data_IF_070582830249
#
_entry.id   IF_070582830249
#
_cell.length_a   1.000
_cell.length_b   1.000
_cell.length_c   1.000
_cell.angle_alpha   90.00
_cell.angle_beta   90.00
_cell.angle_gamma   90.00
#
_symmetry.space_group_name_H-M   'P 1'
#
loop_
_entity.id
_entity.type
_entity.pdbx_description
1 polymer ?
#
# COMPACT_ATOMS: atom_id res chain seq x y z
N UNK A 1 -20.71 -20.20 15.28
CA UNK A 1 -20.43 -20.18 14.02
C UNK A 1 -19.84 -19.01 13.62
N UNK A 2 -19.29 -18.80 12.83
CA UNK A 2 -18.18 -17.22 12.65
C UNK A 2 -19.34 -16.52 11.51
N UNK A 3 -20.09 -16.38 11.66
CA UNK A 3 -21.40 -15.98 11.13
C UNK A 3 -22.65 -14.94 10.94
N UNK A 4 -22.93 -14.17 9.65
CA UNK A 4 -24.31 -13.23 10.02
C UNK A 4 -25.16 -14.10 10.86
N UNK A 5 -26.55 -13.31 11.42
CA UNK A 5 -27.83 -14.07 11.34
C UNK A 5 -28.41 -15.26 10.36
N UNK A 6 -27.90 -14.52 9.20
CA UNK A 6 -28.91 -14.99 7.93
C UNK A 6 -27.66 -16.47 7.16
N UNK A 7 -26.40 -16.36 8.03
CA UNK A 7 -25.60 -17.23 7.63
C UNK A 7 -23.73 -16.44 6.58
N UNK A 8 -24.00 -15.15 6.72
CA UNK A 8 -22.77 -14.94 6.11
C UNK A 8 -21.98 -14.55 6.70
N UNK A 9 -20.73 -15.29 6.53
CA UNK A 9 -19.85 -15.17 7.17
C UNK A 9 -18.78 -14.43 7.03
N UNK A 10 -18.86 -13.58 5.68
CA UNK A 10 -17.88 -12.95 5.14
C UNK A 10 -18.35 -12.44 3.99
N UNK A 11 -18.60 -10.59 4.12
CA UNK A 11 -18.83 -9.96 2.82
C UNK A 11 -18.31 -9.05 3.08
N UNK A 12 -17.23 -9.24 1.88
CA UNK A 12 -16.02 -8.68 1.11
C UNK A 12 -14.57 -8.51 2.02
N UNK A 13 -13.91 -9.36 2.28
CA UNK A 13 -12.62 -9.93 2.66
C UNK A 13 -13.07 -10.94 3.60
N UNK A 14 -11.73 -11.94 3.47
CA UNK A 14 -10.69 -11.37 3.77
C UNK A 14 -9.40 -12.18 2.87
N UNK A 15 -9.85 -12.60 1.74
CA UNK A 15 -8.98 -13.32 0.57
C UNK A 15 -8.40 -12.82 -0.54
N UNK A 16 -8.09 -11.25 -0.75
CA UNK A 16 -7.39 -11.02 -1.79
C UNK A 16 -5.87 -11.31 -1.50
N UNK A 17 -5.47 -11.03 -2.85
CA UNK A 17 -3.87 -11.31 -3.07
C UNK A 17 -3.04 -10.20 -2.19
N UNK A 18 -3.13 -9.08 -1.79
CA UNK A 18 -2.59 -8.31 -0.98
C UNK A 18 -2.97 -8.56 0.61
N UNK A 19 -3.99 -9.34 0.92
CA UNK A 19 -4.21 -9.82 2.15
C UNK A 19 -3.51 -10.88 2.91
N UNK A 20 -3.77 -11.59 1.73
CA UNK A 20 -3.23 -13.01 1.46
C UNK A 20 -1.75 -13.27 1.58
N UNK A 21 -1.06 -12.06 1.24
CA UNK A 21 0.42 -11.49 1.47
C UNK A 21 0.87 -11.54 2.55
N UNK A 22 -0.01 -10.65 3.37
CA UNK A 22 0.51 -10.00 4.67
C UNK A 22 0.03 -10.87 5.61
N UNK A 23 -1.07 -11.99 5.34
CA UNK A 23 -1.12 -12.94 6.40
C UNK A 23 -0.32 -13.99 6.52
N UNK A 24 0.48 -14.44 5.51
CA UNK A 24 1.37 -15.76 5.45
C UNK A 24 2.60 -14.73 5.70
N UNK A 25 2.94 -13.56 5.49
CA UNK A 25 3.67 -12.82 6.17
C UNK A 25 3.98 -12.50 7.48
N UNK A 26 3.11 -12.45 8.35
CA UNK A 26 2.41 -12.39 9.92
C UNK A 26 2.48 -13.33 10.71
N UNK A 27 2.27 -14.26 9.49
CA UNK A 27 2.50 -15.96 10.15
C UNK A 27 4.12 -16.84 10.04
N UNK A 28 4.83 -15.76 9.62
CA UNK A 28 6.21 -15.71 9.13
C UNK A 28 6.99 -16.59 8.41
N UNK A 29 5.85 -16.56 7.34
CA UNK A 29 6.71 -16.71 5.69
C UNK A 29 7.64 -15.71 5.32
N UNK A 30 8.82 -16.27 4.99
CA UNK A 30 9.70 -15.24 4.44
C UNK A 30 9.43 -14.89 2.60
N UNK A 31 9.58 -13.35 2.81
CA UNK A 31 9.80 -12.67 1.62
C UNK A 31 9.86 -13.13 0.15
N UNK A 32 11.48 -14.35 0.46
CA UNK A 32 11.58 -15.15 -1.23
C UNK A 32 11.23 -16.29 -1.32
N UNK A 33 9.85 -16.87 -0.45
CA UNK A 33 9.52 -18.26 -0.90
C UNK A 33 8.70 -17.86 -2.33
N UNK A 34 8.95 -18.73 -3.11
CA UNK A 34 8.36 -18.73 -4.64
C UNK A 34 7.18 -18.51 -4.83
N UNK A 35 6.13 -18.30 -4.28
CA UNK A 35 4.94 -18.17 -3.90
C UNK A 35 4.85 -16.78 -3.49
N UNK A 36 5.28 -16.32 -2.64
CA UNK A 36 5.65 -14.57 -2.33
C UNK A 36 6.33 -13.53 -3.46
N UNK A 37 7.17 -14.68 -4.48
CA UNK A 37 8.09 -13.98 -5.14
C UNK A 37 7.16 -13.64 -6.57
N UNK A 38 6.29 -14.71 -6.98
CA UNK A 38 4.93 -14.67 -7.73
C UNK A 38 4.25 -13.50 -7.28
N UNK A 39 3.53 -13.89 -5.95
CA UNK A 39 3.01 -12.51 -6.13
C UNK A 39 3.11 -11.19 -6.21
N UNK A 40 4.50 -10.85 -5.56
CA UNK A 40 5.07 -9.77 -5.90
C UNK A 40 5.09 -9.28 -7.38
N UNK A 41 5.54 -10.13 -8.43
CA UNK A 41 5.20 -10.02 -9.75
C UNK A 41 4.22 -9.69 -10.03
N UNK A 42 3.33 -10.45 -9.36
CA UNK A 42 1.88 -10.20 -9.84
C UNK A 42 1.29 -9.00 -9.56
N UNK A 43 1.25 -8.23 -8.10
CA UNK A 43 1.28 -6.79 -7.86
C UNK A 43 2.18 -5.77 -8.89
N UNK A 44 3.20 -6.24 -8.95
CA UNK A 44 4.28 -5.45 -10.09
C UNK A 44 3.72 -4.94 -11.83
N UNK A 45 2.90 -6.20 -11.89
CA UNK A 45 2.74 -6.40 -13.12
C UNK A 45 0.92 -5.32 -13.70
N UNK A 46 0.61 -4.45 -12.16
CA UNK A 46 -0.12 -3.91 -11.96
C UNK A 46 0.23 -2.10 -12.20
N UNK A 47 2.02 -2.17 -11.87
CA UNK A 47 2.28 -0.61 -11.35
C UNK A 47 2.26 -0.10 -13.02
N UNK A 48 1.90 1.48 -12.94
CA UNK A 48 1.81 2.30 -13.99
C UNK A 48 2.91 2.86 -14.05
N UNK A 49 3.63 3.77 -15.32
CA UNK A 49 4.68 4.36 -15.25
C UNK A 49 4.54 6.09 -14.67
N UNK A 50 3.28 6.16 -14.15
CA UNK A 50 3.29 7.20 -13.04
C UNK A 50 3.32 7.42 -11.59
N UNK A 51 3.25 5.93 -11.50
CA UNK A 51 3.90 5.41 -9.91
C UNK A 51 2.63 5.00 -9.52
N UNK A 52 1.46 4.90 -9.72
CA UNK A 52 -0.07 3.97 -9.92
C UNK A 52 0.05 2.46 -9.52
N UNK A 53 -0.93 2.24 -9.17
CA UNK A 53 -1.31 1.04 -9.05
C UNK A 53 -2.64 0.21 -9.49
N UNK A 54 -2.77 0.33 -11.09
CA UNK A 54 -4.34 -0.58 -11.14
C UNK A 54 -4.80 -1.68 -10.94
N UNK A 55 -5.00 -1.57 -9.68
CA UNK A 55 -5.29 -2.97 -9.25
C UNK A 55 -6.39 -3.76 -9.79
N UNK A 56 -7.43 -2.75 -10.64
CA UNK A 56 -9.09 -3.41 -11.57
C UNK A 56 -8.30 -2.96 -12.35
N UNK A 57 -9.17 -4.12 -13.24
CA UNK A 57 -9.00 -3.95 -14.41
C UNK A 57 -9.20 -2.74 -15.68
N UNK A 58 -10.17 -2.42 -14.85
CA UNK A 58 -11.41 -1.31 -15.59
C UNK A 58 -11.82 -0.31 -14.33
N UNK A 59 -12.00 0.90 -14.65
CA UNK A 59 -11.75 1.90 -13.56
C UNK A 59 -11.19 2.78 -12.91
N UNK A 60 -11.45 3.99 -12.46
CA UNK A 60 -10.55 4.70 -11.80
C UNK A 60 -9.52 3.69 -10.47
N UNK A 61 -8.18 4.74 -10.57
CA UNK A 61 -7.26 4.13 -9.89
C UNK A 61 -6.77 5.39 -8.63
N UNK A 62 -7.04 4.75 -7.31
CA UNK A 62 -7.57 5.42 -6.28
C UNK A 62 -6.18 5.40 -5.44
N UNK A 63 -5.78 6.47 -4.92
CA UNK A 63 -4.55 6.36 -4.21
C UNK A 63 -4.38 4.98 -3.12
N UNK A 64 -5.76 5.00 -2.40
CA UNK A 64 -5.70 3.56 -1.43
C UNK A 64 -5.36 2.12 -2.16
N UNK A 65 -5.77 2.20 -3.06
CA UNK A 65 -4.73 1.00 -4.00
C UNK A 65 -3.60 1.26 -4.10
N UNK A 66 -2.95 2.04 -4.36
CA UNK A 66 -1.56 2.41 -4.57
C UNK A 66 -1.18 2.09 -3.25
N UNK A 67 -1.54 2.83 -2.45
CA UNK A 67 -0.98 2.99 -1.05
C UNK A 67 -1.12 1.54 -0.15
N UNK A 68 -2.16 0.50 -0.59
CA UNK A 68 -1.84 -0.75 -0.19
C UNK A 68 -1.05 -1.67 -0.82
N UNK A 69 -0.91 -1.93 -2.49
CA UNK A 69 0.54 -2.31 -2.84
C UNK A 69 1.96 -1.98 -2.36
N UNK A 70 1.89 -0.29 -2.13
CA UNK A 70 3.43 -0.04 -2.00
C UNK A 70 3.69 -0.88 -0.70
N UNK A 71 2.32 -0.83 0.14
CA UNK A 71 2.75 -0.93 1.73
C UNK A 71 2.80 -2.60 2.10
N UNK A 72 2.33 -3.52 1.11
CA UNK A 72 2.51 -4.95 0.67
C UNK A 72 3.92 -5.33 0.31
N UNK A 73 4.38 -4.53 -0.56
CA UNK A 73 5.74 -4.51 -1.40
C UNK A 73 6.95 -4.31 -0.32
N UNK A 74 6.74 -2.81 0.46
CA UNK A 74 7.38 -2.67 1.06
C UNK A 74 7.72 -3.26 2.08
N UNK A 75 6.55 -4.45 3.01
CA UNK A 75 7.19 -5.00 3.36
C UNK A 75 7.11 -6.70 3.15
N UNK A 76 7.19 -6.72 1.97
CA UNK A 76 8.13 -7.82 1.03
C UNK A 76 9.46 -7.40 0.94
N UNK A 77 9.96 -6.52 1.67
CA UNK A 77 11.61 -5.75 1.25
C UNK A 77 11.89 -5.27 0.34
N UNK A 78 10.51 -4.68 -0.86
CA UNK A 78 10.93 -3.96 -2.59
C UNK A 78 11.18 -2.55 -2.06
N UNK A 79 11.05 -1.67 -0.23
CA UNK A 79 11.02 -0.60 -0.33
C UNK A 79 11.85 0.29 -1.62
N UNK A 80 13.22 -0.23 -1.23
CA UNK A 80 14.01 0.31 -2.49
C UNK A 80 14.08 0.05 -4.21
N UNK A 81 13.11 -0.31 -4.44
CA UNK A 81 12.62 -0.71 -5.85
C UNK A 81 12.32 0.71 -6.69
N UNK A 82 13.03 0.99 -7.80
CA UNK A 82 12.95 2.11 -8.03
C UNK A 82 11.40 2.60 -8.38
N UNK A 83 10.58 1.76 -8.95
CA UNK A 83 8.84 1.76 -9.17
C UNK A 83 8.34 2.07 -7.82
N UNK A 84 8.81 1.27 -6.78
CA UNK A 84 7.94 2.25 -5.17
C UNK A 84 8.88 4.08 -5.00
N UNK A 85 10.20 4.00 -5.40
CA UNK A 85 10.75 5.40 -5.15
C UNK A 85 9.87 6.18 -6.45
N UNK A 86 9.12 6.08 -7.23
CA UNK A 86 8.18 6.88 -8.21
C UNK A 86 6.71 6.36 -7.28
N UNK A 87 6.44 5.46 -7.01
CA UNK A 87 5.55 5.57 -5.81
C UNK A 87 5.08 6.67 -5.02
N UNK A 88 6.37 6.46 -4.34
CA UNK A 88 6.26 7.50 -3.03
C UNK A 88 6.48 8.85 -2.95
N UNK A 89 7.39 9.00 -4.83
CA UNK A 89 7.36 10.63 -4.83
C UNK A 89 5.83 11.22 -5.70
N UNK A 90 5.06 10.01 -6.02
CA UNK A 90 3.44 10.54 -6.65
C UNK A 90 2.69 10.83 -5.53
N UNK A 91 2.51 9.55 -4.37
CA UNK A 91 1.84 9.45 -2.94
C UNK A 91 1.95 11.14 -1.85
N UNK A 92 3.54 11.25 -2.07
CA UNK A 92 3.68 12.49 -1.22
C UNK A 92 3.54 13.42 -2.19
N UNK A 93 3.18 13.76 -3.56
CA UNK A 93 2.85 14.83 -4.45
C UNK A 93 0.95 15.00 -4.07
N UNK A 94 0.01 14.11 -3.88
CA UNK A 94 -1.12 13.68 -3.44
C UNK A 94 -1.53 14.21 -2.74
N UNK A 95 -0.98 14.21 -1.46
CA UNK A 95 -0.89 14.28 -0.04
C UNK A 95 -1.64 15.53 0.62
N UNK A 96 -3.04 15.24 1.20
CA UNK A 96 -3.46 16.36 1.56
C UNK A 96 -3.21 17.18 2.37
N UNK A 97 -3.56 18.02 3.09
CA UNK A 97 -2.97 19.04 3.99
C UNK A 97 -3.05 18.24 5.46
N UNK A 98 -4.35 17.30 6.02
CA UNK A 98 -4.07 16.96 7.13
C UNK A 98 -3.47 15.48 7.11
N UNK A 99 -2.26 15.26 6.07
CA UNK A 99 -1.42 14.47 6.13
C UNK A 99 -2.06 13.47 5.48
N UNK A 100 -3.00 12.91 5.14
CA UNK A 100 -4.08 11.21 4.72
C UNK A 100 -4.08 11.75 3.04
N UNK A 101 -4.44 10.75 2.09
CA UNK A 101 -4.53 10.54 0.99
C UNK A 101 -6.56 10.05 0.92
N UNK A 102 -7.15 11.06 -0.10
CA UNK A 102 -8.27 10.94 -0.15
C UNK A 102 -8.82 9.99 -1.33
N UNK A 103 -9.55 9.08 -1.42
CA UNK A 103 -10.11 8.27 -2.53
C UNK A 103 -11.49 8.69 -2.85
N UNK A 104 -11.33 9.37 -3.31
CA UNK A 104 -13.47 10.32 -4.29
C UNK A 104 -13.81 9.17 -4.75
N UNK A 105 -14.36 8.12 -4.20
CA UNK A 105 -15.12 7.25 -4.31
C UNK A 105 -16.17 7.27 -3.25
N UNK A 106 -17.65 7.84 -3.83
CA UNK A 106 -19.01 8.24 -2.74
C UNK A 106 -19.78 7.65 -3.14
N UNK A 107 -20.15 6.31 -3.12
CA UNK A 107 -21.59 5.44 -3.21
C UNK A 107 -22.42 6.01 -2.50
N UNK A 108 -22.62 6.69 -1.75
CA UNK A 108 -23.48 7.12 -0.88
C UNK A 108 -24.19 8.61 -1.07
N UNK A 109 -23.58 9.71 -1.63
CA UNK A 109 -23.08 10.73 -1.95
C UNK A 109 -22.42 11.58 -1.29
N UNK A 110 -21.68 12.86 -0.85
CA UNK A 110 -20.98 13.48 -0.49
C UNK A 110 -21.56 14.54 0.70
N UNK A 111 -20.74 14.54 1.93
CA UNK A 111 -20.93 15.21 2.94
C UNK A 111 -19.30 15.64 3.69
N UNK A 112 -19.69 16.67 4.65
CA UNK A 112 -18.61 17.47 5.44
C UNK A 112 -17.05 16.10 5.02
N UNK A 113 -17.52 15.32 5.51
CA UNK A 113 -16.70 14.37 5.97
C UNK A 113 -16.00 13.61 4.63
N UNK A 114 -16.50 13.71 3.48
CA UNK A 114 -15.61 13.76 2.61
C UNK A 114 -14.64 14.10 2.17
N UNK A 115 -14.22 15.56 2.93
CA UNK A 115 -13.44 16.60 2.60
C UNK A 115 -12.18 16.24 3.06
N UNK A 116 -11.93 14.99 4.39
CA UNK A 116 -11.05 14.37 4.93
C UNK A 116 -10.27 13.27 3.83
N UNK A 117 -9.33 13.12 4.15
CA UNK A 117 -8.31 12.01 4.03
C UNK A 117 -9.22 10.89 4.35
N UNK A 118 -9.22 9.66 3.78
CA UNK A 118 -9.67 8.22 4.22
C UNK A 118 -9.10 7.77 5.42
N UNK A 119 -9.73 7.10 6.30
CA UNK A 119 -9.18 5.75 6.85
C UNK A 119 -8.50 4.87 6.54
N UNK A 120 -7.29 4.31 7.33
CA UNK A 120 -6.43 3.45 6.44
C UNK A 120 -5.88 3.93 4.86
N UNK A 121 -6.21 4.89 4.63
CA UNK A 121 -5.29 5.19 3.29
C UNK A 121 -3.95 6.09 4.11
N UNK A 122 -3.43 5.53 5.05
CA UNK A 122 -1.95 6.62 5.34
C UNK A 122 -0.96 5.67 4.82
N UNK A 123 -0.13 5.99 4.31
CA UNK A 123 1.54 5.31 4.59
C UNK A 123 1.99 5.53 5.91
N UNK A 124 2.28 4.15 6.44
CA UNK A 124 2.37 4.35 8.34
C UNK A 124 4.04 4.20 8.72
N UNK A 125 5.06 4.00 7.51
CA UNK A 125 6.14 4.40 7.47
C UNK A 125 6.76 6.04 6.67
N UNK A 126 5.88 6.83 6.31
CA UNK A 126 6.23 7.87 6.15
C UNK A 126 5.27 9.50 6.31
N UNK A 127 5.98 10.01 7.51
CA UNK A 127 5.00 10.88 7.67
C UNK A 127 5.29 12.27 7.08
N UNK A 128 4.59 13.53 6.79
CA UNK A 128 5.37 14.51 5.81
C UNK A 128 6.07 15.11 6.80
N UNK A 129 6.79 15.76 6.85
CA UNK A 129 7.96 16.53 7.92
C UNK A 129 8.70 16.03 8.97
N UNK A 130 8.28 14.45 8.89
CA UNK A 130 8.96 13.84 9.61
C UNK A 130 9.96 12.99 8.81
N UNK A 131 11.07 12.59 9.57
CA UNK A 131 12.55 11.87 9.29
C UNK A 131 11.70 10.54 9.37
N UNK A 132 12.05 9.84 8.29
CA UNK A 132 11.55 8.24 8.26
C UNK A 132 12.93 7.83 8.83
N UNK A 133 12.42 6.79 9.64
CA UNK A 133 13.54 5.72 9.97
C UNK A 133 14.36 5.05 9.21
N UNK A 134 13.35 4.53 8.70
CA UNK A 134 14.18 3.53 7.05
C UNK A 134 15.29 4.36 6.48
N UNK A 135 14.38 5.72 5.86
CA UNK A 135 15.33 6.77 5.16
C UNK A 135 16.47 6.55 5.92
N UNK A 136 16.58 7.18 7.10
CA UNK A 136 17.56 7.47 7.61
C UNK A 136 18.67 6.15 7.89
N UNK A 137 18.29 5.14 8.49
CA UNK A 137 18.77 4.11 8.16
C UNK A 137 19.97 3.53 6.85
N UNK A 138 18.73 3.71 5.86
CA UNK A 138 19.64 3.66 4.08
C UNK A 138 20.76 4.58 4.15
N UNK A 139 20.72 5.78 4.40
CA UNK A 139 21.30 6.75 4.80
C UNK A 139 22.82 6.62 4.91
N UNK A 140 22.93 6.02 6.37
CA UNK A 140 23.63 5.77 7.24
C UNK A 140 24.45 4.26 6.44
N UNK A 141 23.88 3.59 5.93
CA UNK A 141 24.33 2.20 4.93
C UNK A 141 25.10 2.64 4.10
N UNK A 142 24.71 3.45 3.45
CA UNK A 142 25.63 4.45 2.17
C UNK A 142 26.93 4.66 2.46
N UNK A 143 26.77 5.62 3.32
CA UNK A 143 27.77 6.29 4.31
C UNK A 143 29.14 5.42 4.62
N UNK A 144 28.61 4.15 5.31
CA UNK A 144 29.82 2.55 5.78
C UNK A 144 30.02 2.38 3.94
N UNK A 145 29.44 2.29 3.15
CA UNK A 145 29.64 1.56 2.13
C UNK A 145 30.83 3.04 1.15
N UNK A 146 30.43 3.87 1.53
CA UNK A 146 31.95 5.13 0.81
C UNK A 146 32.86 5.04 0.95
N UNK A 147 33.05 4.52 2.48
CA UNK A 147 34.72 4.10 3.52
C UNK A 147 35.28 3.01 2.77
#
# INVERSE_FOLDING_TARGET
>A
LWTTPDKRLIKGAPFSTLESVIYLLELGMEPTEPILKEAAELIFSTWQEDGRFKLYPKGSIYPCQTIHAADVLCRMGYASDARLQKTFRHLLDIQQTDGGWKCNKFSFGRGPETEYSNPLAALTFCKKGQKSQLATRRYHEILKNLQ
#
